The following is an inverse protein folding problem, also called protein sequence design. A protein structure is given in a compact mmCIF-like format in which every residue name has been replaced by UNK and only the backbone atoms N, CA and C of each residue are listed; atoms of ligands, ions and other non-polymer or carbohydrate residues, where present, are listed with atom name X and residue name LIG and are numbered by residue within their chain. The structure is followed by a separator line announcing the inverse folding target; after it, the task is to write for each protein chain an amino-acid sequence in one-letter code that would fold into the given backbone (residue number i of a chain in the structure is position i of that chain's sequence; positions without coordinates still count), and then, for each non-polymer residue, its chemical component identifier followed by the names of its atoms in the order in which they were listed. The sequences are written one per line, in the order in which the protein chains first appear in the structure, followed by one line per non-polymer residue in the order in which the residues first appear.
data_IF_009547713618
#
_entry.id   IF_009547713618
#
_cell.length_a   1.000
_cell.length_b   1.000
_cell.length_c   1.000
_cell.angle_alpha   90.00
_cell.angle_beta   90.00
_cell.angle_gamma   90.00
#
_symmetry.space_group_name_H-M   'P 1'
#
loop_
_entity.id
_entity.type
_entity.pdbx_description
1 polymer ?
#
# COMPACT_ATOMS: atom_id res chain seq x y z
N UNK A 1 10.00 -4.20 -16.65
CA UNK A 1 9.59 -2.88 -16.71
C UNK A 1 9.92 -2.23 -17.94
N UNK A 2 9.15 -1.22 -18.61
CA UNK A 2 9.60 -0.42 -19.32
C UNK A 2 10.84 1.12 -19.11
N UNK A 3 10.85 1.60 -18.16
CA UNK A 3 11.70 2.49 -17.85
C UNK A 3 12.87 2.05 -17.03
N UNK A 4 13.37 0.51 -16.68
CA UNK A 4 14.00 0.10 -15.34
C UNK A 4 14.42 1.54 -14.37
N UNK A 5 13.37 1.84 -13.24
CA UNK A 5 13.30 2.49 -12.69
C UNK A 5 12.39 2.18 -11.32
N UNK A 6 13.24 2.26 -10.20
CA UNK A 6 12.58 2.40 -9.08
C UNK A 6 11.96 3.56 -9.01
N UNK A 7 10.40 2.80 -8.22
CA UNK A 7 9.46 4.51 -7.30
C UNK A 7 9.26 3.94 -6.31
N UNK A 8 9.77 4.40 -5.05
CA UNK A 8 9.65 4.28 -3.30
C UNK A 8 9.18 5.49 -2.65
N UNK A 9 9.30 5.75 -1.23
CA UNK A 9 8.37 6.71 -0.44
C UNK A 9 9.22 7.03 0.32
N UNK A 10 9.32 8.37 1.01
CA UNK A 10 9.70 8.40 2.52
C UNK A 10 8.15 8.82 3.53
N UNK A 11 8.28 7.65 4.31
CA UNK A 11 6.81 8.23 4.93
C UNK A 11 6.52 9.13 5.63
N UNK A 12 7.73 9.53 6.25
CA UNK A 12 7.88 10.46 7.59
C UNK A 12 7.91 11.63 6.63
N UNK A 13 8.74 11.93 6.14
CA UNK A 13 9.19 12.99 4.67
C UNK A 13 7.70 13.61 3.94
N UNK A 14 6.89 12.87 3.58
CA UNK A 14 6.13 12.57 2.47
C UNK A 14 6.24 12.64 1.10
N UNK A 15 7.52 12.15 0.99
CA UNK A 15 8.05 12.24 -0.41
C UNK A 15 8.02 11.48 -1.16
N UNK A 16 7.88 11.25 -2.26
CA UNK A 16 7.95 9.78 -3.73
C UNK A 16 9.35 10.69 -4.14
N UNK A 17 10.02 9.28 -4.36
CA UNK A 17 10.77 9.43 -4.79
C UNK A 17 11.21 8.11 -6.32
N UNK A 18 11.92 8.71 -7.12
CA UNK A 18 12.75 7.97 -8.30
C UNK A 18 14.13 7.44 -8.25
N UNK A 19 14.40 6.56 -8.23
CA UNK A 19 15.59 5.90 -8.81
C UNK A 19 16.10 5.09 -9.91
N UNK A 20 17.06 5.82 -10.71
CA UNK A 20 17.28 4.61 -12.20
C UNK A 20 18.78 3.88 -11.69
N UNK A 21 19.00 2.36 -11.81
CA UNK A 21 20.04 1.60 -11.10
C UNK A 21 21.18 2.37 -12.09
N UNK A 22 20.66 2.41 -13.75
CA UNK A 22 21.79 1.94 -14.41
C UNK A 22 22.68 3.88 -14.15
N UNK A 23 21.86 4.97 -13.88
CA UNK A 23 23.20 6.06 -13.84
C UNK A 23 22.82 6.61 -12.60
N UNK A 24 22.38 5.81 -11.16
CA UNK A 24 22.52 6.34 -9.88
C UNK A 24 21.47 7.43 -9.84
N UNK A 25 20.74 8.00 -10.92
CA UNK A 25 20.22 8.90 -10.47
C UNK A 25 19.30 8.70 -9.57
N UNK A 26 19.01 10.03 -8.52
CA UNK A 26 17.75 9.74 -7.92
C UNK A 26 17.26 11.34 -7.45
N UNK A 27 15.90 11.20 -8.01
CA UNK A 27 15.03 12.34 -7.44
C UNK A 27 13.84 12.34 -6.69
N UNK A 28 13.26 13.54 -6.26
CA UNK A 28 12.52 13.42 -5.38
C UNK A 28 11.54 14.15 -5.65
N UNK A 29 9.61 13.80 -5.07
CA UNK A 29 9.01 15.27 -5.15
C UNK A 29 8.04 15.44 -3.59
N UNK A 30 8.16 16.52 -3.08
CA UNK A 30 6.92 16.98 -1.94
C UNK A 30 5.95 16.60 -2.49
N UNK A 31 5.23 15.86 -1.71
CA UNK A 31 3.48 15.54 -2.15
C UNK A 31 2.60 15.68 -0.83
N UNK A 32 3.12 15.30 0.33
CA UNK A 32 1.95 15.18 1.43
C UNK A 32 3.06 15.18 2.64
N UNK A 33 1.92 15.37 3.86
CA UNK A 33 2.83 14.91 5.22
C UNK A 33 3.47 13.76 5.21
N UNK A 34 2.14 13.00 4.76
CA UNK A 34 2.77 11.11 4.90
C UNK A 34 2.07 10.59 3.93
N UNK A 35 2.77 10.00 3.58
CA UNK A 35 3.02 9.22 1.99
C UNK A 35 3.25 7.99 2.02
N UNK A 36 2.28 6.90 1.88
CA UNK A 36 2.45 5.41 2.26
C UNK A 36 3.01 4.29 1.00
N UNK A 37 2.45 5.31 -0.68
CA UNK A 37 3.17 4.10 -1.51
C UNK A 37 2.99 4.96 -2.58
N UNK A 38 3.55 4.82 -3.92
CA UNK A 38 4.00 5.19 -5.08
C UNK A 38 3.43 4.38 -6.51
N UNK A 39 2.57 4.32 -7.33
CA UNK A 39 2.42 3.26 -8.24
C UNK A 39 1.88 3.68 -9.42
N UNK A 40 2.52 3.59 -10.59
CA UNK A 40 2.19 4.18 -11.87
C UNK A 40 0.96 3.63 -12.70
N UNK A 41 0.68 4.66 -13.04
CA UNK A 41 -0.55 4.58 -13.91
C UNK A 41 -0.49 3.83 -14.96
N UNK A 42 -0.74 2.73 -15.71
CA UNK A 42 -0.91 2.13 -17.17
C UNK A 42 -1.55 3.16 -18.11
N UNK A 43 -0.27 3.08 -19.02
CA UNK A 43 -0.87 4.01 -19.99
C UNK A 43 -0.40 5.45 -20.23
N UNK A 44 0.08 5.77 -18.89
CA UNK A 44 0.62 7.56 -18.93
C UNK A 44 2.45 6.67 -18.60
N UNK A 45 3.01 7.89 -18.86
CA UNK A 45 4.46 7.88 -18.15
C UNK A 45 4.96 9.15 -17.46
N UNK A 46 3.87 9.76 -16.61
CA UNK A 46 4.37 11.17 -15.41
C UNK A 46 2.96 11.17 -14.32
N UNK A 47 2.03 9.91 -14.76
CA UNK A 47 1.35 10.14 -13.71
C UNK A 47 0.95 8.61 -12.78
N UNK A 48 0.42 8.48 -11.63
CA UNK A 48 1.07 8.01 -9.93
C UNK A 48 -0.08 7.66 -9.63
N UNK A 49 -0.70 6.94 -8.99
CA UNK A 49 -1.31 6.71 -7.09
C UNK A 49 -0.41 6.81 -6.55
N UNK A 50 -0.98 7.82 -5.10
CA UNK A 50 -0.59 7.72 -4.26
C UNK A 50 -1.27 8.04 -2.82
N UNK A 51 -1.08 7.10 -1.84
CA UNK A 51 -1.18 7.07 -0.40
C UNK A 51 -1.15 9.03 0.17
N UNK A 52 -2.22 9.31 0.31
CA UNK A 52 -1.71 10.65 1.37
C UNK A 52 -2.33 10.76 2.66
N UNK A 53 -1.66 10.32 4.03
CA UNK A 53 -2.32 10.15 4.74
C UNK A 53 -3.80 9.46 5.01
N UNK A 54 -5.09 9.57 4.94
CA UNK A 54 -6.22 8.71 4.43
C UNK A 54 -7.08 8.84 3.33
N UNK A 55 -6.17 9.55 2.26
CA UNK A 55 -6.39 9.97 1.06
C UNK A 55 -5.72 9.11 -0.28
N UNK A 56 -6.59 8.62 -1.27
CA UNK A 56 -5.96 8.15 -2.51
C UNK A 56 -5.81 9.16 -3.59
N UNK A 57 -4.85 9.76 -3.81
CA UNK A 57 -4.54 10.61 -5.12
C UNK A 57 -4.21 10.38 -5.75
N UNK A 58 -4.54 11.18 -7.50
CA UNK A 58 -3.55 10.98 -8.65
C UNK A 58 -2.74 11.89 -8.73
N UNK A 59 -1.61 11.64 -8.76
CA UNK A 59 0.07 13.17 -9.25
C UNK A 59 0.12 12.69 -10.63
N UNK A 60 0.40 14.26 -10.99
CA UNK A 60 1.21 14.41 -12.20
C UNK A 60 2.63 14.83 -12.05
N UNK A 61 3.39 13.79 -12.31
CA UNK A 61 5.23 13.89 -11.89
C UNK A 61 5.53 13.23 -13.02
N UNK A 62 6.79 14.79 -13.58
CA UNK A 62 8.04 14.40 -14.56
C UNK A 62 8.81 13.64 -14.11
N UNK A 63 8.87 12.79 -12.50
CA UNK A 63 10.15 12.12 -12.75
C UNK A 63 11.25 13.21 -11.72
N UNK A 64 11.54 14.53 -12.28
CA UNK A 64 12.49 15.04 -12.01
C UNK A 64 12.30 16.57 -10.84
N UNK A 65 11.15 17.35 -10.71
CA UNK A 65 11.06 18.26 -10.44
C UNK A 65 10.42 18.13 -9.01
N UNK A 66 10.90 18.82 -8.23
CA UNK A 66 10.56 18.22 -6.10
C UNK A 66 9.29 18.33 -6.14
N UNK A 67 8.20 19.01 -7.21
CA UNK A 67 6.82 18.72 -6.82
C UNK A 67 6.11 18.25 -7.57
N UNK A 68 4.81 18.11 -7.69
CA UNK A 68 3.75 17.48 -8.65
C UNK A 68 3.72 18.17 -9.25
N UNK A 69 3.12 18.49 -10.49
CA UNK A 69 2.73 19.55 -11.51
C UNK A 69 1.28 19.15 -11.02
N UNK A 70 0.29 18.68 -10.82
CA UNK A 70 -0.81 18.04 -10.12
C UNK A 70 -1.18 17.29 -9.37
N UNK A 71 -1.91 17.79 -8.46
CA UNK A 71 -2.40 16.73 -6.76
C UNK A 71 -4.24 16.43 -7.48
N UNK A 72 -4.70 15.60 -7.85
CA UNK A 72 -6.12 15.10 -7.58
C UNK A 72 -6.70 14.05 -6.37
N UNK A 73 -7.11 14.44 -5.71
CA UNK A 73 -8.24 13.71 -4.80
C UNK A 73 -8.99 12.67 -5.77
N UNK A 74 -8.63 10.90 -5.31
CA UNK A 74 -9.55 10.08 -5.88
C UNK A 74 -10.42 9.48 -5.19
N UNK A 75 -10.04 9.65 -3.55
CA UNK A 75 -11.10 8.59 -3.01
C UNK A 75 -10.60 9.13 -1.34
N UNK A 76 -11.54 9.45 -0.23
CA UNK A 76 -10.66 9.39 1.09
C UNK A 76 -11.84 8.83 2.10
N UNK A 77 -11.13 8.27 2.94
CA UNK A 77 -11.14 7.53 3.83
C UNK A 77 -12.43 7.52 4.67
N UNK A 78 -13.67 7.54 4.81
CA UNK A 78 -14.54 7.90 6.22
C UNK A 78 -14.29 7.96 7.14
N UNK A 79 -13.26 8.32 8.17
CA UNK A 79 -13.56 8.40 9.46
C UNK A 79 -12.68 10.05 9.83
N UNK A 80 -13.63 10.60 11.07
CA UNK A 80 -13.39 11.64 11.01
C UNK A 80 -12.00 11.96 12.35
N UNK A 81 -11.40 10.95 12.64
CA UNK A 81 -10.53 10.93 13.14
C UNK A 81 -9.08 11.25 12.29
N UNK A 82 -8.03 11.63 13.21
CA UNK A 82 -6.61 11.72 12.29
C UNK A 82 -5.91 10.68 12.83
N UNK A 83 -6.36 9.52 13.21
CA UNK A 83 -5.91 8.24 13.53
C UNK A 83 -5.65 7.22 12.39
N UNK A 84 -6.74 7.09 11.71
CA UNK A 84 -6.23 6.34 10.26
C UNK A 84 -5.14 6.90 9.40
N UNK A 85 -4.67 6.21 8.83
CA UNK A 85 -3.45 6.61 7.79
C UNK A 85 -3.08 5.40 6.92
N UNK A 86 -3.09 5.46 5.91
CA UNK A 86 -2.92 4.48 4.19
C UNK A 86 -1.61 4.08 4.68
N UNK A 87 -1.29 3.00 4.72
CA UNK A 87 0.07 2.03 4.49
C UNK A 87 0.84 1.50 3.74
N UNK A 88 0.46 -0.03 3.49
CA UNK A 88 1.29 -0.32 2.76
C UNK A 88 0.04 -0.87 1.28
N UNK A 89 0.41 -1.03 -0.35
CA UNK A 89 -0.32 -1.03 -0.97
C UNK A 89 0.15 -1.71 -2.43
N UNK A 90 -0.18 -2.43 -3.23
CA UNK A 90 -0.14 -3.16 -4.37
C UNK A 90 -1.27 -3.52 -5.50
N UNK A 91 -1.04 -3.37 -6.57
CA UNK A 91 -1.69 -3.53 -7.64
C UNK A 91 -2.46 -4.96 -7.74
N UNK A 92 -2.78 -6.00 -8.19
CA UNK A 92 -3.47 -7.38 -8.70
C UNK A 92 -3.20 -6.77 -10.12
N UNK A 93 -3.33 -8.21 -10.54
CA UNK A 93 -3.69 -8.58 -11.85
C UNK A 93 -4.23 -8.26 -12.79
N UNK A 94 -5.68 -7.64 -12.49
CA UNK A 94 -6.89 -6.86 -12.66
C UNK A 94 -6.87 -5.52 -12.90
N UNK A 95 -5.64 -4.87 -11.97
CA UNK A 95 -5.66 -3.22 -12.15
C UNK A 95 -6.25 -3.06 -10.73
N UNK A 96 -7.18 -3.49 -9.92
CA UNK A 96 -7.80 -3.23 -8.65
C UNK A 96 -6.41 -2.31 -8.18
N UNK A 97 -6.45 -1.32 -6.94
CA UNK A 97 -5.55 -1.21 -5.85
C UNK A 97 -5.70 -1.89 -4.78
N UNK A 98 -4.65 -2.16 -4.41
CA UNK A 98 -5.34 -2.90 -2.74
C UNK A 98 -4.63 -2.33 -1.77
N UNK A 99 -4.88 -1.93 -1.03
CA UNK A 99 -4.23 -1.01 0.43
C UNK A 99 -4.67 -1.19 1.64
N UNK A 100 -3.72 -1.39 2.55
CA UNK A 100 -4.88 -1.11 4.14
C UNK A 100 -4.58 0.21 4.56
N UNK A 101 -4.64 0.11 5.79
CA UNK A 101 -4.50 1.45 6.81
C UNK A 101 -3.73 0.63 8.58
N UNK A 102 -3.18 1.68 8.73
CA UNK A 102 -2.81 1.94 10.41
C UNK A 102 -3.90 3.04 10.80
N UNK A 103 -3.83 2.59 12.46
CA UNK A 103 -4.29 3.09 13.17
C UNK A 103 -3.36 3.74 14.50
N UNK A 104 -2.83 4.78 14.31
CA UNK A 104 -2.10 5.77 14.88
C UNK A 104 -2.38 6.97 15.74
N UNK A 105 -2.53 6.61 16.76
CA UNK A 105 -2.75 7.89 18.19
C UNK A 105 -1.37 8.73 18.42
N UNK A 106 -1.46 9.92 17.42
CA UNK A 106 -0.62 10.63 17.88
C UNK A 106 -0.49 11.52 19.02
N UNK A 107 -1.33 11.53 19.57
CA UNK A 107 -1.50 11.81 21.48
C UNK A 107 -0.19 11.15 22.34
N UNK A 108 -0.38 9.90 22.36
CA UNK A 108 -0.42 8.67 23.30
C UNK A 108 1.15 8.11 22.57
N UNK A 109 1.63 8.43 21.37
CA UNK A 109 2.53 7.65 20.49
C UNK A 109 1.94 6.51 20.52
N UNK A 110 1.05 5.70 19.96
CA UNK A 110 0.88 4.43 19.91
C UNK A 110 -0.26 3.78 18.79
N UNK A 111 0.20 2.51 18.42
CA UNK A 111 -0.44 2.10 17.20
C UNK A 111 -2.00 1.47 18.16
N UNK A 112 -2.40 1.65 17.46
CA UNK A 112 -3.92 1.12 18.08
C UNK A 112 -4.63 -0.19 17.03
N UNK A 113 -4.69 -1.20 18.05
CA UNK A 113 -4.84 -2.60 17.80
C UNK A 113 -6.08 -2.73 17.11
N UNK A 114 -6.68 -3.08 15.78
CA UNK A 114 -8.04 -3.17 15.54
C UNK A 114 -8.68 -2.31 14.92
N UNK A 115 -8.11 -1.35 14.98
CA UNK A 115 -8.67 -0.30 13.92
C UNK A 115 -8.44 0.29 12.69
N UNK A 116 -7.47 -0.61 11.92
CA UNK A 116 -7.37 -0.94 10.80
C UNK A 116 -8.32 -1.66 9.72
N UNK A 117 -7.97 -1.30 8.47
CA UNK A 117 -8.95 -1.81 7.68
C UNK A 117 -7.79 -2.31 6.73
N UNK A 118 -8.60 -3.44 5.60
CA UNK A 118 -7.75 -3.44 4.48
C UNK A 118 -8.92 -3.64 2.84
N UNK A 119 -7.92 -2.86 2.14
CA UNK A 119 -9.12 -2.72 0.80
C UNK A 119 -8.49 -2.76 -0.32
N UNK A 120 -9.93 -2.77 -1.34
CA UNK A 120 -9.48 -3.00 -2.80
C UNK A 120 -10.62 -1.44 -3.11
N UNK A 121 -9.44 -0.57 -4.43
CA UNK A 121 -10.18 0.05 -5.15
C UNK A 121 -9.67 0.01 -6.57
N UNK A 122 -10.93 0.12 -7.52
CA UNK A 122 -10.78 0.59 -8.48
C UNK A 122 -12.62 1.23 -9.07
N UNK A 123 -11.95 2.50 -10.47
CA UNK A 123 -12.42 3.14 -10.55
C UNK A 123 -14.24 3.00 -10.84
N UNK A 124 -14.01 2.03 -11.57
CA UNK A 124 -15.21 1.38 -11.86
C UNK A 124 -16.05 0.85 -10.62
N UNK A 125 -15.33 0.14 -9.69
CA UNK A 125 -16.06 -0.74 -8.62
C UNK A 125 -16.28 0.12 -7.65
N UNK A 126 -15.46 0.49 -7.10
CA UNK A 126 -15.48 1.57 -6.04
C UNK A 126 -14.51 1.15 -5.28
N UNK A 127 -14.92 1.70 -3.62
CA UNK A 127 -14.24 1.35 -2.77
C UNK A 127 -14.37 -0.06 -2.26
N UNK A 128 -13.97 -1.12 -2.38
CA UNK A 128 -14.48 -2.21 -0.72
C UNK A 128 -13.55 -2.74 -0.01
N UNK A 129 -13.94 -3.47 0.85
CA UNK A 129 -13.58 -3.28 2.63
C UNK A 129 -13.31 -4.86 1.75
N UNK A 130 -11.79 -5.42 2.50
CA UNK A 130 -12.22 -7.55 2.58
C UNK A 130 -12.28 -7.79 4.38
N UNK A 131 -10.88 -7.13 4.63
CA UNK A 131 -10.53 -7.20 6.35
C UNK A 131 -10.79 -5.83 7.17
N UNK A 132 -11.48 -6.18 8.28
CA UNK A 132 -11.35 -5.26 9.16
C UNK A 132 -10.64 -5.87 10.75
N UNK A 133 -10.59 -5.13 11.80
CA UNK A 133 -10.24 -5.38 12.78
C UNK A 133 -8.43 -5.84 12.30
N UNK A 134 -7.67 -5.02 11.35
CA UNK A 134 -6.03 -4.88 11.26
C UNK A 134 -6.07 -4.46 12.23
N UNK A 135 -4.69 -4.23 12.39
CA UNK A 135 -3.62 -3.81 13.59
C UNK A 135 -2.64 -2.93 12.46
N UNK A 136 -1.88 -3.23 12.09
CA UNK A 136 -1.22 -2.57 10.91
C UNK A 136 -0.96 -3.75 9.30
N UNK A 137 -2.11 -3.06 8.85
CA UNK A 137 -1.83 -3.61 7.36
C UNK A 137 -0.21 -3.06 6.47
N UNK A 138 -0.06 -4.22 6.24
CA UNK A 138 1.49 -4.30 5.66
C UNK A 138 1.19 -5.19 4.03
N UNK A 139 2.69 -6.10 4.05
CA UNK A 139 2.56 -6.75 3.03
C UNK A 139 1.48 -7.50 2.35
N UNK A 140 1.78 -7.15 0.86
CA UNK A 140 0.62 -8.12 0.42
C UNK A 140 1.37 -8.80 -1.09
N UNK A 141 0.66 -9.59 -1.65
CA UNK A 141 1.46 -10.48 -2.78
C UNK A 141 0.20 -11.66 -3.42
N UNK A 142 0.13 -11.88 -4.51
CA UNK A 142 -0.35 -12.71 -5.28
C UNK A 142 0.62 -13.94 -6.17
N UNK A 143 -0.15 -14.85 -5.59
CA UNK A 143 0.04 -16.32 -6.62
C UNK A 143 -1.33 -16.17 -7.72
N UNK A 144 -0.49 -15.71 -8.86
CA UNK A 144 -2.10 -15.55 -9.98
C UNK A 144 -2.47 -17.26 -10.12
N UNK A 145 -0.79 -17.65 -10.54
CA UNK A 145 -0.82 -19.36 -10.70
C UNK A 145 -1.56 -20.42 -10.14
N UNK A 146 -1.26 -20.33 -8.59
CA UNK A 146 -2.13 -20.63 -7.85
C UNK A 146 -3.37 -20.27 -6.99
N UNK A 147 -3.90 -19.16 -7.23
CA UNK A 147 -4.92 -18.59 -7.32
C UNK A 147 -5.06 -18.24 -5.89
N UNK A 148 -3.64 -17.62 -5.09
CA UNK A 148 -3.80 -17.30 -4.05
C UNK A 148 -3.33 -15.52 -4.07
N UNK A 149 -3.57 -15.51 -2.52
CA UNK A 149 -3.47 -13.93 -1.84
C UNK A 149 -2.74 -14.44 -0.96
N UNK A 150 -1.85 -13.36 -0.24
CA UNK A 150 -0.93 -13.25 0.71
C UNK A 150 -0.75 -12.05 1.22
N UNK A 151 -0.74 -11.94 2.75
CA UNK A 151 -1.24 -10.70 3.57
C UNK A 151 -0.61 -10.88 4.75
N UNK A 152 0.13 -9.77 5.42
CA UNK A 152 0.78 -8.95 7.01
C UNK A 152 -0.11 -8.20 7.41
N UNK A 153 -0.82 -8.55 8.50
CA UNK A 153 -0.40 -7.58 9.77
C UNK A 153 0.21 -7.94 10.65
N UNK A 154 1.12 -6.86 10.62
CA UNK A 154 2.56 -6.50 11.62
C UNK A 154 2.84 -7.39 12.44
N UNK A 155 1.59 -6.94 13.85
CA UNK A 155 1.82 -7.31 15.07
C UNK A 155 1.05 -9.04 15.50
N UNK A 156 0.47 -9.81 14.05
CA UNK A 156 0.49 -10.89 14.58
C UNK A 156 1.73 -11.77 14.06
N UNK A 157 2.52 -11.30 13.65
CA UNK A 157 3.95 -12.02 13.27
C UNK A 157 3.43 -13.50 12.45
N UNK A 158 2.90 -12.73 11.67
CA UNK A 158 2.19 -14.62 10.82
C UNK A 158 1.86 -14.01 9.32
N UNK A 159 2.89 -14.61 8.14
CA UNK A 159 2.07 -14.68 6.93
C UNK A 159 0.83 -15.49 6.84
N UNK A 160 -0.77 -14.68 6.23
CA UNK A 160 -1.89 -15.41 5.80
C UNK A 160 -1.41 -15.71 4.79
N UNK A 161 -2.12 -16.85 3.85
CA UNK A 161 -2.65 -16.98 2.93
C UNK A 161 -4.30 -17.09 2.97
N UNK A 162 -4.64 -16.09 1.57
CA UNK A 162 -6.31 -16.38 0.89
C UNK A 162 -6.50 -17.42 -0.08
N UNK A 163 -7.36 -17.94 -0.49
CA UNK A 163 -8.09 -18.40 -1.76
C UNK A 163 -8.36 -16.83 -2.22
N UNK A 164 -7.90 -16.72 -3.58
CA UNK A 164 -8.26 -15.70 -4.44
C UNK A 164 -8.70 -15.37 -5.93
N UNK A 165 -10.53 -15.34 -5.53
CA UNK A 165 -11.11 -14.91 -7.07
C UNK A 165 -10.25 -14.02 -7.91
N UNK A 166 -9.59 -13.79 -8.97
CA UNK A 166 -9.24 -12.67 -9.22
C UNK A 166 -10.59 -12.13 -10.05
N UNK A 167 -11.40 -12.61 -10.57
CA UNK A 167 -13.01 -12.49 -11.39
C UNK A 167 -13.52 -11.64 -10.61
N UNK A 168 -13.80 -11.55 -9.79
CA UNK A 168 -14.71 -11.16 -8.19
C UNK A 168 -13.53 -9.94 -7.69
N UNK A 169 -12.80 -10.27 -7.42
CA UNK A 169 -11.61 -9.57 -6.64
C UNK A 169 -12.16 -9.80 -5.12
N UNK A 170 -11.73 -11.13 -4.71
CA UNK A 170 -12.43 -11.72 -3.61
C UNK A 170 -11.13 -12.22 -2.83
N UNK A 171 -11.34 -12.13 -1.65
CA UNK A 171 -10.49 -13.34 -0.85
C UNK A 171 -11.00 -13.74 0.37
N UNK A 172 -10.86 -15.24 0.37
CA UNK A 172 -11.94 -16.38 1.34
C UNK A 172 -10.73 -17.28 1.98
N UNK A 173 -11.18 -18.15 2.68
CA UNK A 173 -10.62 -19.20 3.51
C UNK A 173 -9.11 -18.79 3.71
N UNK A 174 -9.09 -17.99 4.99
CA UNK A 174 -7.77 -17.37 5.93
C UNK A 174 -6.65 -18.86 5.93
N UNK A 175 -6.02 -18.87 6.09
CA UNK A 175 -4.76 -19.62 7.06
C UNK A 175 -3.58 -19.02 6.65
N UNK A 176 -2.97 -19.78 8.36
CA UNK A 176 -1.30 -18.94 8.60
C UNK A 176 -0.82 -19.86 8.04
N UNK A 177 0.33 -19.93 6.87
CA UNK A 177 1.45 -20.45 6.49
C UNK A 177 3.01 -20.27 6.93
N UNK A 178 2.56 -19.05 7.68
CA UNK A 178 4.32 -18.63 8.35
C UNK A 178 3.91 -18.19 9.69
N UNK A 179 4.66 -18.56 10.65
CA UNK A 179 4.37 -18.09 12.14
C UNK A 179 6.32 -17.60 12.51
N UNK A 180 6.36 -16.03 12.36
CA UNK A 180 7.66 -16.33 13.25
C UNK A 180 8.32 -16.99 14.33
N UNK A 181 7.36 -16.85 15.28
CA UNK A 181 7.61 -17.67 16.39
C UNK A 181 8.08 -18.75 16.65
N UNK A 182 7.31 -19.71 15.48
CA UNK A 182 7.50 -20.88 15.36
C UNK A 182 9.35 -20.90 15.18
N UNK A 183 9.84 -19.91 14.69
CA UNK A 183 11.01 -20.41 13.98
C UNK A 183 12.03 -19.61 14.70
N UNK A 184 11.72 -18.69 15.86
CA UNK A 184 12.70 -17.91 16.57
C UNK A 184 13.05 -16.10 15.64
N UNK A 185 12.39 -16.43 15.34
CA UNK A 185 12.63 -14.67 13.82
C UNK A 185 12.32 -13.30 14.83
N UNK A 186 13.02 -12.77 15.08
CA UNK A 186 12.81 -11.93 15.67
C UNK A 186 12.06 -10.85 14.76
N UNK A 187 11.42 -9.42 15.40
CA UNK A 187 10.89 -8.37 14.60
C UNK A 187 9.65 -8.57 13.89
N UNK A 188 8.86 -7.87 13.05
CA UNK A 188 7.58 -7.95 12.38
C UNK A 188 7.71 -8.00 11.57
N UNK A 189 7.07 -8.82 10.72
CA UNK A 189 7.04 -8.34 9.06
C UNK A 189 6.37 -7.28 8.83
N UNK A 190 6.93 -6.89 7.63
CA UNK A 190 6.29 -5.92 7.05
C UNK A 190 5.93 -5.92 5.50
N UNK A 191 6.60 -5.03 4.51
CA UNK A 191 6.29 -4.99 2.89
C UNK A 191 6.85 -7.10 2.68
N UNK A 192 5.97 -7.46 1.70
CA UNK A 192 6.48 -8.70 1.07
C UNK A 192 6.38 -8.44 -0.65
N UNK A 193 7.37 -9.55 -1.23
CA UNK A 193 7.07 -9.54 -2.65
C UNK A 193 7.32 -11.17 -2.99
N UNK A 194 6.40 -11.59 -4.08
CA UNK A 194 6.62 -13.33 -4.85
C UNK A 194 7.27 -13.30 -6.16
#
# INVERSE_FOLDING_TARGET
PKSKTLYYVELMEGTVNKYAPSSGEQTQAAVGKHVSFIIPIKGTTNEFVVGIQRQLARITWDGVSEKPSKIEQLLELDDPSDVIQLNDAKVDSFGRLWFGTVAFDRQNHRWLANKASFYSYAKKEGLKTHLDNVTISNGMDWDVKRKKFYYIDSPQRQIFQYDFDGSEGKIYNQQTIFTLDKHDIPGIPDGLTI
#
